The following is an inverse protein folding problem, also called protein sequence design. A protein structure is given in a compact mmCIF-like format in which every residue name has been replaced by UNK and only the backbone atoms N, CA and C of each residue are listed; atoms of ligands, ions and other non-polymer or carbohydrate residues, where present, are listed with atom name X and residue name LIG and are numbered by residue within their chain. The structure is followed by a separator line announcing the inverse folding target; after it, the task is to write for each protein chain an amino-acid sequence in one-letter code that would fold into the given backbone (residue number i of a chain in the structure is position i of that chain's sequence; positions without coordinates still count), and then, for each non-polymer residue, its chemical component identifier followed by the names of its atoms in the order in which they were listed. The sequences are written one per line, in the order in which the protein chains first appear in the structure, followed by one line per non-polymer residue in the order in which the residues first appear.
data_IF_402109254140
#
_entry.id   IF_402109254140
#
_cell.length_a   1.000
_cell.length_b   1.000
_cell.length_c   1.000
_cell.angle_alpha   90.00
_cell.angle_beta   90.00
_cell.angle_gamma   90.00
#
_symmetry.space_group_name_H-M   'P 1'
#
loop_
_entity.id
_entity.type
_entity.pdbx_description
1 polymer ?
#
# COMPACT_ATOMS: atom_id res chain seq x y z
N UNK A 1 -19.45 -23.64 19.71
CA UNK A 1 -19.12 -24.13 18.17
C UNK A 1 -20.03 -24.61 17.43
N UNK A 2 -21.45 -24.50 17.93
CA UNK A 2 -22.57 -24.66 16.82
C UNK A 2 -22.83 -23.26 16.32
N UNK A 3 -23.46 -21.76 16.90
CA UNK A 3 -23.13 -20.94 16.63
C UNK A 3 -22.15 -20.78 15.52
N UNK A 4 -20.36 -21.03 15.52
CA UNK A 4 -20.13 -20.35 14.60
C UNK A 4 -19.60 -21.14 13.24
N UNK A 5 -20.31 -22.48 13.40
CA UNK A 5 -20.18 -23.55 12.75
C UNK A 5 -21.60 -22.96 11.34
N UNK A 6 -22.55 -22.43 12.40
CA UNK A 6 -23.73 -22.03 11.37
C UNK A 6 -23.29 -20.77 10.74
N UNK A 7 -22.68 -19.57 11.33
CA UNK A 7 -21.96 -18.18 10.37
C UNK A 7 -21.40 -19.02 9.28
N UNK A 8 -20.43 -20.07 10.00
CA UNK A 8 -19.31 -20.64 8.62
C UNK A 8 -19.99 -21.05 7.51
N UNK A 9 -20.67 -21.69 7.60
CA UNK A 9 -21.93 -22.33 6.43
C UNK A 9 -22.61 -21.17 5.54
N UNK A 10 -23.42 -20.34 6.53
CA UNK A 10 -24.15 -19.67 6.20
C UNK A 10 -23.16 -18.45 4.86
N UNK A 11 -21.92 -17.97 5.51
CA UNK A 11 -20.80 -17.33 4.43
C UNK A 11 -20.60 -18.31 2.85
N UNK A 12 -19.93 -19.45 3.53
CA UNK A 12 -19.89 -20.25 2.49
C UNK A 12 -20.84 -20.39 1.09
N UNK A 13 -21.99 -20.90 1.36
CA UNK A 13 -23.17 -20.61 0.68
C UNK A 13 -23.79 -19.41 -0.32
N UNK A 14 -23.18 -18.39 0.20
CA UNK A 14 -23.27 -16.81 -0.50
C UNK A 14 -21.89 -16.51 -0.95
N UNK A 15 -21.03 -16.86 -0.55
CA UNK A 15 -19.99 -17.24 -1.40
C UNK A 15 -19.58 -17.79 -2.68
N UNK A 16 -20.53 -19.08 -2.38
CA UNK A 16 -20.87 -19.45 -3.41
C UNK A 16 -21.52 -19.42 -4.71
N UNK A 17 -22.91 -18.41 -3.85
CA UNK A 17 -23.58 -17.52 -5.20
C UNK A 17 -23.23 -17.18 -5.26
N UNK A 18 -21.72 -15.75 -5.13
CA UNK A 18 -21.30 -14.83 -5.63
C UNK A 18 -20.66 -15.34 -6.73
N UNK A 19 -19.78 -16.46 -6.24
CA UNK A 19 -18.61 -16.93 -7.43
C UNK A 19 -19.68 -17.63 -8.44
N UNK A 20 -20.60 -18.05 -8.52
CA UNK A 20 -21.69 -18.44 -9.73
C UNK A 20 -21.86 -17.16 -10.51
N UNK A 21 -22.08 -16.15 -10.00
CA UNK A 21 -22.60 -15.04 -10.38
C UNK A 21 -21.80 -14.11 -11.03
N UNK A 22 -20.35 -14.16 -10.14
CA UNK A 22 -19.58 -12.93 -10.72
C UNK A 22 -17.90 -13.77 -10.38
N UNK A 23 -18.01 -14.85 -11.07
CA UNK A 23 -16.16 -15.86 -11.25
C UNK A 23 -15.05 -14.89 -11.01
N UNK A 24 -14.68 -13.75 -12.02
CA UNK A 24 -13.97 -12.86 -11.91
C UNK A 24 -13.41 -12.46 -11.04
N UNK A 25 -14.55 -11.71 -10.28
CA UNK A 25 -14.20 -11.15 -8.61
C UNK A 25 -14.08 -11.44 -7.58
N UNK A 26 -14.85 -13.09 -7.64
CA UNK A 26 -14.17 -14.27 -6.61
C UNK A 26 -13.26 -14.48 -6.86
N UNK A 27 -12.54 -14.87 -7.54
CA UNK A 27 -11.22 -15.52 -8.35
C UNK A 27 -10.31 -14.15 -7.86
N UNK A 28 -10.43 -13.11 -7.84
CA UNK A 28 -9.55 -11.91 -7.54
C UNK A 28 -9.65 -11.96 -6.21
N UNK A 29 -10.72 -12.02 -5.55
CA UNK A 29 -11.11 -11.89 -4.06
C UNK A 29 -10.10 -12.94 -3.22
N UNK A 30 -10.11 -14.31 -3.70
CA UNK A 30 -9.36 -15.40 -3.31
C UNK A 30 -7.94 -14.74 -3.34
N UNK A 31 -7.66 -14.53 -4.85
CA UNK A 31 -6.21 -14.55 -4.93
C UNK A 31 -5.91 -13.18 -4.08
N UNK A 32 -6.28 -12.96 -3.79
CA UNK A 32 -6.00 -11.22 -2.92
C UNK A 32 -5.88 -11.78 -1.30
N UNK A 33 -6.77 -12.53 -0.51
CA UNK A 33 -6.71 -13.06 0.26
C UNK A 33 -5.52 -14.21 0.45
N UNK A 34 -5.16 -14.90 -0.35
CA UNK A 34 -3.75 -15.47 -0.51
C UNK A 34 -2.47 -15.01 -0.61
N UNK A 35 -2.54 -13.81 -0.87
CA UNK A 35 -1.16 -12.86 -1.21
C UNK A 35 -0.86 -13.26 -2.31
N UNK A 36 -1.65 -13.24 -3.34
CA UNK A 36 -0.97 -13.67 -4.86
C UNK A 36 -1.05 -12.28 -5.21
N UNK A 37 -0.14 -12.42 -6.47
CA UNK A 37 0.02 -11.36 -7.57
C UNK A 37 -0.52 -11.86 -8.71
N UNK A 38 -1.12 -11.10 -9.28
CA UNK A 38 -1.62 -11.08 -10.25
C UNK A 38 -0.69 -11.39 -11.80
N UNK A 39 -1.13 -12.13 -12.65
CA UNK A 39 0.20 -12.35 -14.16
C UNK A 39 0.00 -11.25 -14.24
N UNK A 40 1.58 -11.30 -14.72
CA UNK A 40 2.16 -9.66 -15.65
C UNK A 40 2.06 -8.05 -14.15
N UNK A 41 1.98 -8.40 -13.22
CA UNK A 41 1.73 -7.28 -12.18
C UNK A 41 2.93 -6.14 -12.52
N UNK A 42 3.92 -6.83 -13.19
CA UNK A 42 4.89 -6.20 -13.55
C UNK A 42 5.18 -5.23 -14.47
N UNK A 43 4.41 -6.21 -15.17
CA UNK A 43 4.41 -5.66 -17.17
C UNK A 43 4.67 -3.95 -17.23
N UNK A 44 3.79 -3.49 -16.40
CA UNK A 44 4.15 -1.57 -16.67
C UNK A 44 4.98 -1.07 -15.83
N UNK A 45 5.59 -1.80 -15.04
CA UNK A 45 7.01 -1.16 -13.98
C UNK A 45 8.16 -0.59 -15.24
N UNK A 46 8.45 0.89 -15.10
CA UNK A 46 9.68 0.95 -15.94
C UNK A 46 10.80 0.02 -15.97
N UNK A 47 11.49 -0.03 -16.91
CA UNK A 47 13.09 -0.55 -16.94
C UNK A 47 13.86 0.64 -16.44
N UNK A 48 14.46 0.08 -15.69
CA UNK A 48 15.43 1.00 -14.88
C UNK A 48 16.58 1.04 -15.28
N UNK A 49 17.44 0.19 -15.60
CA UNK A 49 18.74 -0.20 -16.07
C UNK A 49 19.71 0.92 -17.04
N UNK A 50 19.01 1.60 -18.04
CA UNK A 50 19.21 2.48 -18.59
C UNK A 50 19.12 3.88 -18.53
N UNK A 51 18.85 4.36 -17.08
CA UNK A 51 18.06 5.69 -16.56
C UNK A 51 19.84 6.61 -17.02
N UNK A 52 19.63 7.38 -17.97
CA UNK A 52 20.89 8.60 -17.85
C UNK A 52 20.35 9.66 -17.43
N UNK A 53 21.09 9.76 -15.92
CA UNK A 53 21.17 10.69 -14.38
C UNK A 53 20.06 11.44 -14.49
N UNK A 54 19.88 12.08 -13.31
CA UNK A 54 19.44 13.47 -12.41
C UNK A 54 18.50 13.54 -12.23
N UNK A 55 17.44 12.67 -11.78
CA UNK A 55 15.97 12.41 -11.25
C UNK A 55 16.61 12.08 -9.75
N UNK A 56 15.78 12.27 -8.97
CA UNK A 56 15.73 12.41 -7.40
C UNK A 56 15.39 11.01 -7.22
N UNK A 57 16.02 9.85 -6.57
CA UNK A 57 15.37 8.51 -6.50
C UNK A 57 13.82 8.34 -5.93
N UNK A 58 13.33 9.58 -5.07
CA UNK A 58 12.06 9.87 -5.22
C UNK A 58 10.97 9.77 -6.17
N UNK A 59 11.53 10.43 -7.46
CA UNK A 59 10.70 10.50 -8.74
C UNK A 59 10.95 9.34 -9.45
N UNK A 60 12.03 8.24 -9.27
CA UNK A 60 12.05 6.72 -9.71
C UNK A 60 11.05 5.70 -9.04
N UNK A 61 11.22 5.94 -7.16
CA UNK A 61 10.29 5.13 -6.85
C UNK A 61 8.66 5.41 -6.83
N UNK A 62 8.39 6.77 -7.22
CA UNK A 62 7.14 7.42 -7.97
C UNK A 62 6.96 6.67 -9.11
N UNK A 63 7.66 6.95 -10.26
CA UNK A 63 7.74 6.03 -11.26
C UNK A 63 7.05 4.94 -11.53
N UNK A 64 8.19 3.64 -10.01
CA UNK A 64 7.78 2.77 -10.01
C UNK A 64 6.28 2.41 -9.70
N UNK A 65 6.01 3.05 -8.41
CA UNK A 65 4.42 3.00 -7.82
C UNK A 65 3.50 2.89 -8.43
N UNK A 66 3.67 4.16 -9.55
CA UNK A 66 2.78 3.63 -10.97
C UNK A 66 2.28 2.83 -11.81
N UNK A 67 3.47 1.95 -12.34
CA UNK A 67 3.77 1.12 -12.33
C UNK A 67 2.89 -0.81 -11.95
N UNK A 68 3.63 -0.30 -10.87
CA UNK A 68 2.82 -1.53 -9.88
C UNK A 68 1.20 -0.78 -9.71
N UNK A 69 0.80 0.16 -9.14
CA UNK A 69 -0.31 0.59 -9.15
C UNK A 69 -1.12 -0.02 -10.33
N UNK A 70 -0.80 -0.05 -11.47
CA UNK A 70 -1.41 -0.35 -12.59
C UNK A 70 -1.23 -1.95 -12.51
N UNK A 71 -0.89 -2.82 -12.24
CA UNK A 71 -0.45 -4.19 -12.40
C UNK A 71 -1.07 -4.45 -10.94
N UNK A 72 -1.13 -4.08 -10.17
CA UNK A 72 -1.94 -4.54 -8.67
C UNK A 72 -3.10 -3.34 -8.10
N UNK A 73 -4.36 -4.20 -8.26
CA UNK A 73 -5.22 -3.44 -8.33
C UNK A 73 -5.55 -3.09 -6.95
N UNK A 74 -5.78 -4.14 -6.14
CA UNK A 74 -5.38 -4.02 -4.58
C UNK A 74 -4.45 -3.41 -3.53
N UNK A 75 -3.64 -2.62 -4.27
CA UNK A 75 -2.36 -1.76 -3.82
C UNK A 75 -2.84 -0.24 -3.44
N UNK A 76 -3.06 -0.28 -2.19
CA UNK A 76 -3.98 0.84 -1.53
C UNK A 76 -2.70 1.64 -0.46
N UNK A 77 -2.50 2.94 -0.70
CA UNK A 77 -1.51 3.45 0.21
C UNK A 77 -1.54 5.15 0.11
N UNK A 78 -0.43 5.62 0.59
CA UNK A 78 -1.00 7.36 0.56
C UNK A 78 1.25 7.67 1.61
N UNK A 79 0.30 8.93 1.78
CA UNK A 79 1.38 9.75 2.92
C UNK A 79 1.05 9.79 3.78
N UNK A 80 1.90 10.25 5.34
CA UNK A 80 2.13 11.11 6.21
C UNK A 80 1.79 12.63 5.93
N UNK A 81 1.01 12.97 5.04
CA UNK A 81 0.25 14.64 4.16
C UNK A 81 1.41 15.19 3.29
N UNK A 82 2.61 14.09 2.93
CA UNK A 82 4.09 14.31 2.28
C UNK A 82 3.58 13.71 0.57
N UNK A 83 2.50 13.68 0.32
CA UNK A 83 2.25 12.65 -1.15
C UNK A 83 3.10 13.01 -2.30
N UNK A 84 2.73 14.84 -2.35
CA UNK A 84 3.30 15.68 -3.29
C UNK A 84 5.24 14.87 -3.43
N UNK A 85 5.69 14.97 -2.03
CA UNK A 85 6.93 15.23 -2.09
C UNK A 85 7.79 14.47 -1.97
N UNK A 86 6.73 13.34 -1.29
CA UNK A 86 7.02 11.21 -1.44
C UNK A 86 7.04 10.69 -2.77
N UNK A 87 6.39 11.67 -3.64
CA UNK A 87 5.93 10.87 -4.96
C UNK A 87 5.12 9.11 -4.88
N UNK A 88 4.30 9.40 -3.60
CA UNK A 88 3.34 8.33 -2.87
C UNK A 88 1.76 8.47 -3.42
N UNK A 89 1.51 9.47 -4.72
CA UNK A 89 0.54 9.13 -4.67
C UNK A 89 -0.17 8.71 -5.90
N UNK A 90 -1.11 7.32 -6.00
CA UNK A 90 -1.53 7.02 -7.59
C UNK A 90 -2.09 7.85 -8.24
N UNK A 91 -1.48 8.54 -9.72
CA UNK A 91 -2.27 9.51 -10.67
C UNK A 91 -3.11 8.52 -10.77
N UNK A 92 -4.45 9.86 -10.96
CA UNK A 92 -5.65 9.07 -11.16
C UNK A 92 -6.89 7.87 -10.24
N UNK A 93 -6.18 7.53 -9.78
CA UNK A 93 -6.98 6.77 -8.79
C UNK A 93 -7.78 7.98 -7.35
N UNK A 94 -8.95 7.80 -7.18
CA UNK A 94 -9.80 8.54 -5.97
C UNK A 94 -9.26 7.98 -4.79
N UNK A 95 -9.56 9.12 -4.06
CA UNK A 95 -9.08 9.30 -2.74
C UNK A 95 -9.82 8.22 -1.87
N UNK A 96 -10.01 7.36 -0.99
CA UNK A 96 -10.45 6.63 -0.26
C UNK A 96 -11.31 7.06 1.36
N UNK A 97 -12.39 7.48 1.18
CA UNK A 97 -13.56 8.81 1.72
C UNK A 97 -14.40 7.83 1.84
N UNK A 98 -15.39 7.98 2.69
CA UNK A 98 -16.59 7.60 2.63
C UNK A 98 -17.47 7.33 1.59
N UNK A 99 -17.60 8.56 0.58
CA UNK A 99 -18.18 9.10 -0.19
C UNK A 99 -17.15 7.83 -1.46
N UNK A 100 -16.29 7.76 -1.44
CA UNK A 100 -15.42 7.11 -2.43
C UNK A 100 -14.63 5.71 -2.23
N UNK A 101 -15.21 4.20 -1.63
CA UNK A 101 -14.77 3.52 -0.70
C UNK A 101 -13.96 2.80 -1.54
N UNK A 102 -14.14 2.75 -2.72
CA UNK A 102 -13.04 2.23 -3.81
C UNK A 102 -12.03 3.31 -3.81
N UNK A 103 -11.60 4.35 -3.63
CA UNK A 103 -10.40 5.07 -3.39
C UNK A 103 -9.21 4.48 -2.92
N UNK A 104 -7.94 4.71 -3.49
CA UNK A 104 -6.75 3.70 -3.40
C UNK A 104 -6.12 4.33 -2.77
N UNK A 105 -6.02 5.74 -2.77
CA UNK A 105 -4.89 7.11 -2.39
C UNK A 105 -5.96 7.34 -0.95
N UNK A 106 -4.88 6.95 0.31
CA UNK A 106 -5.25 7.09 1.89
C UNK A 106 -4.23 8.22 2.51
N UNK A 107 -5.62 9.30 2.79
CA UNK A 107 -4.71 10.57 3.59
C UNK A 107 -4.62 10.35 4.97
N UNK A 108 -3.11 10.01 5.45
CA UNK A 108 -2.97 9.57 6.81
C UNK A 108 -2.85 10.70 7.51
N UNK A 109 -2.54 11.76 7.04
CA UNK A 109 -2.38 13.04 8.42
C UNK A 109 -1.24 13.30 8.54
N UNK A 110 -0.78 14.42 9.08
CA UNK A 110 0.72 14.27 9.90
C UNK A 110 0.93 13.30 11.19
N UNK A 111 0.81 12.15 10.91
CA UNK A 111 0.16 10.91 11.81
C UNK A 111 1.25 9.78 11.26
N UNK A 112 2.75 9.57 11.56
CA UNK A 112 3.08 8.56 11.15
C UNK A 112 3.22 7.03 11.96
N UNK A 113 3.29 7.29 13.07
CA UNK A 113 3.46 6.08 14.21
C UNK A 113 2.04 5.47 13.80
N UNK A 114 0.51 6.91 13.55
CA UNK A 114 -0.95 5.87 13.14
C UNK A 114 -0.90 5.30 11.99
N UNK A 115 -0.54 6.15 10.64
CA UNK A 115 -0.16 5.72 9.33
C UNK A 115 0.28 4.15 9.85
N UNK A 116 1.42 3.91 10.41
CA UNK A 116 2.35 2.64 10.51
C UNK A 116 1.35 1.70 11.09
N UNK A 117 0.74 1.79 11.73
CA UNK A 117 0.16 0.88 12.64
C UNK A 117 -1.34 0.19 12.10
N UNK A 118 -1.67 1.47 11.10
CA UNK A 118 -2.61 1.39 10.50
C UNK A 118 -2.56 0.27 9.21
N UNK A 119 -1.49 0.68 8.45
CA UNK A 119 -0.87 -0.58 7.43
C UNK A 119 -0.36 -1.51 8.35
N UNK A 120 -0.15 -1.85 9.04
CA UNK A 120 0.12 -3.17 9.89
C UNK A 120 -1.10 -4.02 10.01
N UNK A 121 -2.63 -3.00 10.21
CA UNK A 121 -3.66 -3.95 10.63
C UNK A 121 -4.53 -4.15 9.37
N UNK A 122 -4.70 -3.51 8.32
CA UNK A 122 -4.23 -3.79 6.75
C UNK A 122 -3.64 -4.72 6.32
N UNK A 123 -2.21 -5.52 6.56
CA UNK A 123 -1.86 -6.13 5.71
C UNK A 123 -1.80 -7.53 7.03
N UNK A 124 -2.05 -7.68 8.45
CA UNK A 124 -2.91 -8.65 9.26
C UNK A 124 -4.24 -8.95 8.60
N UNK A 125 -4.90 -8.25 8.24
CA UNK A 125 -6.23 -8.48 7.21
C UNK A 125 -6.26 -9.12 6.34
N UNK A 126 -5.55 -9.13 5.58
CA UNK A 126 -5.28 -9.49 4.61
C UNK A 126 -6.07 -8.91 3.14
N UNK A 127 -5.68 -9.57 2.10
CA UNK A 127 -6.96 -8.71 1.20
C UNK A 127 -6.13 -7.78 0.12
N UNK A 128 -5.36 -6.90 0.76
CA UNK A 128 -5.22 -5.58 0.47
C UNK A 128 -3.35 -5.35 0.87
N UNK A 129 -2.79 -4.88 -0.62
CA UNK A 129 -1.23 -4.51 -0.19
C UNK A 129 -1.14 -3.10 0.24
N UNK A 130 -0.17 -2.60 1.18
CA UNK A 130 -0.57 -1.49 1.47
C UNK A 130 1.00 -0.74 1.39
N UNK A 131 0.80 0.80 1.42
CA UNK A 131 2.63 1.26 1.38
C UNK A 131 2.10 2.67 2.27
N UNK A 132 2.99 3.22 2.99
CA UNK A 132 3.06 4.62 3.07
C UNK A 132 4.51 5.29 3.23
N UNK A 133 3.77 6.10 2.83
CA UNK A 133 4.92 7.53 2.63
C UNK A 133 5.86 8.42 3.98
N UNK A 134 6.49 9.20 4.09
CA UNK A 134 7.15 10.06 5.02
C UNK A 134 8.78 10.50 4.25
N UNK A 135 8.85 11.23 5.10
CA UNK A 135 10.43 11.51 5.39
C UNK A 135 11.41 10.65 6.31
N UNK A 136 12.24 10.32 6.05
CA UNK A 136 13.52 9.57 6.56
C UNK A 136 13.10 9.63 8.11
N UNK A 137 13.74 11.04 8.32
CA UNK A 137 14.00 11.75 9.88
C UNK A 137 12.73 11.17 10.39
N UNK A 138 11.25 11.42 10.15
CA UNK A 138 10.33 11.35 10.34
C UNK A 138 9.75 9.75 10.63
N UNK A 139 10.53 9.09 10.40
CA UNK A 139 10.45 7.21 10.51
C UNK A 139 10.98 7.01 12.42
N UNK A 140 11.43 8.18 12.77
CA UNK A 140 11.57 7.88 14.46
C UNK A 140 10.37 8.18 14.59
N UNK A 141 9.28 8.61 14.49
CA UNK A 141 7.83 8.57 15.09
C UNK A 141 7.15 7.54 14.54
N UNK A 142 7.12 6.80 14.11
CA UNK A 142 6.76 5.82 13.71
C UNK A 142 7.56 4.05 14.09
N UNK A 143 9.06 4.34 15.21
CA UNK A 143 9.65 3.03 15.00
C UNK A 143 9.13 1.73 15.80
N UNK A 144 7.49 2.52 16.48
CA UNK A 144 7.15 1.21 17.54
C UNK A 144 6.15 0.23 16.29
N UNK A 145 5.91 0.86 15.54
CA UNK A 145 4.75 0.20 14.58
C UNK A 145 5.52 -0.56 13.29
N UNK A 146 6.94 0.39 13.01
CA UNK A 146 7.74 -0.62 11.96
C UNK A 146 8.34 -1.51 12.77
N UNK A 147 8.95 -1.82 14.00
CA UNK A 147 9.49 -2.95 14.83
C UNK A 147 7.92 -4.06 14.72
N UNK A 148 7.14 -3.83 15.21
CA UNK A 148 6.06 -4.67 15.06
C UNK A 148 5.61 -5.31 13.62
N UNK A 149 5.67 -4.30 12.67
CA UNK A 149 5.63 -4.89 11.41
C UNK A 149 6.48 -6.12 11.05
N UNK A 150 8.07 -5.39 11.48
CA UNK A 150 9.10 -6.57 11.43
C UNK A 150 9.17 -7.68 12.26
N UNK A 151 8.47 -7.74 13.30
CA UNK A 151 8.62 -8.82 14.25
C UNK A 151 7.47 -9.50 13.73
N UNK A 152 6.62 -9.11 13.17
CA UNK A 152 5.26 -10.30 12.55
C UNK A 152 5.48 -10.73 11.49
N UNK A 153 6.34 -9.99 10.75
CA UNK A 153 6.66 -10.46 9.17
C UNK A 153 5.87 -10.15 8.42
N UNK A 154 5.44 -8.78 8.47
CA UNK A 154 4.29 -8.08 7.37
C UNK A 154 4.51 -7.61 6.46
N UNK A 155 3.99 -8.02 5.25
CA UNK A 155 4.21 -7.18 4.34
C UNK A 155 3.60 -6.09 3.87
N UNK A 156 4.63 -4.70 4.60
CA UNK A 156 4.26 -3.58 4.35
C UNK A 156 5.16 -2.91 3.79
N UNK A 157 4.85 -1.80 2.74
CA UNK A 157 5.95 -1.06 2.43
C UNK A 157 5.93 -0.06 2.74
N UNK A 158 7.18 0.45 3.68
CA UNK A 158 7.52 2.14 3.80
C UNK A 158 8.64 2.57 2.85
N UNK A 159 7.97 4.33 2.61
CA UNK A 159 8.56 4.60 1.47
C UNK A 159 8.90 5.93 1.74
N UNK A 160 10.59 5.72 2.64
CA UNK A 160 11.27 7.28 3.29
C UNK A 160 11.63 7.78 1.97
N UNK A 161 12.02 9.27 2.08
CA UNK A 161 12.60 9.48 1.39
C UNK A 161 13.31 11.03 1.70
N UNK A 162 13.73 11.62 1.40
CA UNK A 162 14.79 12.98 1.92
C UNK A 162 15.96 12.30 2.31
N UNK A 163 16.56 11.27 2.00
CA UNK A 163 17.29 10.40 2.99
C UNK A 163 18.95 10.60 2.42
N UNK A 164 19.49 11.92 2.00
CA UNK A 164 20.86 12.03 1.00
C UNK A 164 21.81 12.47 2.19
N UNK A 165 22.73 12.42 2.73
CA UNK A 165 23.72 12.59 3.17
C UNK A 165 23.72 14.44 2.25
N UNK A 166 23.72 14.79 1.43
CA UNK A 166 23.72 16.00 0.72
C UNK A 166 22.45 16.72 0.73
N UNK A 167 21.77 16.68 1.86
CA UNK A 167 19.95 17.37 1.64
C UNK A 167 20.64 18.68 2.10
N UNK A 168 20.70 19.51 1.60
CA UNK A 168 21.00 20.76 2.33
C UNK A 168 19.89 22.12 2.30
N UNK A 169 18.96 22.26 0.79
CA UNK A 169 18.24 23.21 0.58
C UNK A 169 16.93 22.98 2.32
N UNK A 170 16.41 22.03 2.74
CA UNK A 170 15.55 21.69 3.26
C UNK A 170 16.10 22.08 4.98
N UNK A 171 17.36 22.27 4.82
CA UNK A 171 17.98 22.26 6.19
C UNK A 171 17.75 21.14 7.58
N UNK A 172 17.96 21.42 8.60
CA UNK A 172 18.27 20.50 10.06
C UNK A 172 16.22 19.78 9.87
N UNK A 173 15.19 20.60 9.46
CA UNK A 173 14.14 19.73 9.85
C UNK A 173 13.96 18.49 8.84
N UNK A 174 14.82 18.14 8.15
CA UNK A 174 14.63 17.09 7.64
C UNK A 174 15.75 16.39 7.18
#
# INVERSE_FOLDING_TARGET
VSKGQRLQDAWQARFAMYQAERPEMAAGFLSSMAGELPEGWDAAVPDLSNVESGDATRGWSGKVLQGLAAGIPNLVGGSADLGGSNKTDIVGADSLLPDTPSGRVVHYGVREHAMGSIMNGIALHGGTRVFGGTFLTFSDYMRPAVRLAALMGLPVTYVWTHDSIGLGEDGPTH
#
